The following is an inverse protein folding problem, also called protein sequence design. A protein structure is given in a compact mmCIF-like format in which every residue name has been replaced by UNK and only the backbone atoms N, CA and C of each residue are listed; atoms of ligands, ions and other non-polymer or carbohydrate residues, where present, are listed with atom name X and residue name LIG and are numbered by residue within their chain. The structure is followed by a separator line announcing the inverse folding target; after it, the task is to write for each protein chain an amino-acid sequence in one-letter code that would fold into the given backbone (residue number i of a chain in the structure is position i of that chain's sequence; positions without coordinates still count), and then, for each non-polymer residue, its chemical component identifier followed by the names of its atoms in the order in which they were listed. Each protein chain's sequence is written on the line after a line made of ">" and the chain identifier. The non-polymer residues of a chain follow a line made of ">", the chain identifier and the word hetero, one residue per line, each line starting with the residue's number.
data_IF_621844856892
#
_entry.id   IF_621844856892
#
_cell.length_a   1.000
_cell.length_b   1.000
_cell.length_c   1.000
_cell.angle_alpha   90.00
_cell.angle_beta   90.00
_cell.angle_gamma   90.00
#
_symmetry.space_group_name_H-M   'P 1'
#
loop_
_entity.id
_entity.type
_entity.pdbx_description
1 polymer ?
#
# COMPACT_ATOMS: atom_id res chain seq x y z
N UNK A 1 0.04 -0.99 0.39
CA UNK A 1 -0.63 0.07 -0.09
C UNK A 1 -2.23 -0.63 0.29
N UNK A 2 -2.47 -1.89 -0.04
CA UNK A 2 -4.17 -2.22 -0.12
C UNK A 2 -5.18 -1.52 1.25
N UNK A 3 -4.25 -2.22 2.14
CA UNK A 3 -4.76 -1.52 3.60
C UNK A 3 -4.85 0.08 3.88
N UNK A 4 -3.86 0.66 3.51
CA UNK A 4 -3.80 1.96 3.43
C UNK A 4 -4.57 2.81 2.23
N UNK A 5 -5.07 1.92 1.48
CA UNK A 5 -5.71 2.56 0.71
C UNK A 5 -7.44 2.39 1.10
N UNK A 6 -7.84 1.32 1.73
CA UNK A 6 -9.71 1.69 2.39
C UNK A 6 -8.89 2.34 3.81
N UNK A 7 -7.98 2.21 4.58
CA UNK A 7 -7.87 2.77 5.93
C UNK A 7 -8.15 4.62 5.27
N UNK A 8 -7.26 5.20 4.24
CA UNK A 8 -7.43 6.08 3.93
C UNK A 8 -9.04 7.24 3.60
N UNK A 9 -9.95 6.26 2.99
CA UNK A 9 -11.17 6.24 2.32
C UNK A 9 -11.66 6.39 3.27
N UNK A 10 -11.34 5.38 4.19
CA UNK A 10 -12.66 4.89 5.19
C UNK A 10 -12.71 6.48 6.35
N UNK A 11 -11.26 6.91 6.22
CA UNK A 11 -11.22 8.55 7.19
C UNK A 11 -11.61 9.41 6.89
N UNK A 12 -11.56 9.55 5.37
CA UNK A 12 -11.89 10.57 4.58
C UNK A 12 -13.59 10.53 4.32
N UNK A 13 -13.99 9.37 4.05
CA UNK A 13 -15.71 9.63 4.15
C UNK A 13 -16.04 9.96 5.46
N UNK A 14 -15.44 9.48 6.63
CA UNK A 14 -15.76 10.09 8.09
C UNK A 14 -15.95 11.16 8.30
N UNK A 15 -14.28 11.88 7.90
CA UNK A 15 -14.68 13.38 8.28
C UNK A 15 -15.48 14.10 6.97
N UNK A 16 -15.61 14.16 6.04
CA UNK A 16 -16.39 14.81 5.18
C UNK A 16 -17.80 14.68 5.46
N UNK A 17 -18.12 13.44 5.97
CA UNK A 17 -19.29 13.13 6.82
C UNK A 17 -19.67 14.27 8.08
N UNK A 18 -18.42 14.21 9.29
CA UNK A 18 -18.67 15.24 10.19
C UNK A 18 -18.28 16.73 9.79
N UNK A 19 -18.17 17.26 8.99
CA UNK A 19 -17.99 18.19 8.00
C UNK A 19 -19.41 19.16 7.34
N UNK A 20 -20.42 17.75 7.40
CA UNK A 20 -21.61 17.95 6.75
C UNK A 20 -21.47 17.81 5.71
N UNK A 21 -20.72 17.58 4.59
CA UNK A 21 -20.92 17.38 3.15
C UNK A 21 -21.68 17.17 2.69
N UNK A 22 -22.44 17.83 1.61
CA UNK A 22 -23.84 17.86 0.71
C UNK A 22 -24.27 16.11 0.45
N UNK A 23 -22.80 15.70 -0.04
CA UNK A 23 -23.03 14.25 -0.64
C UNK A 23 -23.41 13.44 -0.02
N UNK A 24 -24.15 12.81 0.38
CA UNK A 24 -25.17 11.53 1.13
C UNK A 24 -24.18 9.95 1.27
N UNK A 25 -23.60 10.16 0.10
CA UNK A 25 -22.67 9.00 0.19
C UNK A 25 -21.20 8.90 0.52
N UNK A 26 -21.03 9.98 1.21
CA UNK A 26 -19.93 10.51 2.76
C UNK A 26 -20.92 9.73 3.52
N UNK A 27 -20.78 9.10 4.54
CA UNK A 27 -21.06 8.44 5.54
C UNK A 27 -19.97 7.81 6.74
N UNK A 28 -20.36 7.84 7.88
CA UNK A 28 -19.28 7.58 8.99
C UNK A 28 -19.27 5.71 8.77
N UNK A 29 -18.07 5.08 8.64
CA UNK A 29 -17.32 4.16 8.76
C UNK A 29 -16.86 3.46 9.87
N UNK A 30 -18.04 2.33 9.73
CA UNK A 30 -17.41 1.41 10.83
C UNK A 30 -16.94 0.24 10.16
N UNK A 31 -15.58 -0.83 10.53
CA UNK A 31 -14.55 -1.67 9.95
C UNK A 31 -14.51 -2.50 10.82
N UNK A 32 -15.21 -3.76 10.51
CA UNK A 32 -13.97 -4.98 11.38
C UNK A 32 -13.56 -5.93 10.44
N UNK A 33 -12.55 -5.95 11.28
CA UNK A 33 -10.99 -6.63 10.45
C UNK A 33 -11.12 -8.52 11.06
N UNK A 34 -10.69 -9.23 10.54
CA UNK A 34 -10.41 -10.38 10.70
C UNK A 34 -9.97 -11.05 9.22
N UNK A 35 -9.26 -12.10 10.52
CA UNK A 35 -8.54 -12.94 9.15
C UNK A 35 -9.45 -14.47 9.21
N UNK A 36 -10.51 -14.80 8.11
CA UNK A 36 -10.94 -15.95 7.97
C UNK A 36 -10.06 -17.16 8.10
N UNK A 37 -8.91 -17.07 7.93
CA UNK A 37 -7.82 -18.82 8.29
C UNK A 37 -7.17 -18.48 9.13
N UNK A 38 -7.15 -17.73 10.06
CA UNK A 38 -7.04 -18.11 11.80
C UNK A 38 -7.84 -18.89 12.37
N UNK A 39 -9.45 -19.29 11.78
CA UNK A 39 -10.22 -19.72 12.69
C UNK A 39 -11.27 -20.69 11.78
N UNK A 40 -11.73 -21.76 12.74
CA UNK A 40 -12.34 -22.87 11.77
C UNK A 40 -13.44 -22.70 11.35
N UNK A 41 -13.77 -23.21 10.17
CA UNK A 41 -15.38 -22.54 9.65
C UNK A 41 -16.59 -23.23 10.74
N UNK A 42 -16.53 -23.56 11.47
CA UNK A 42 -17.76 -23.51 12.52
C UNK A 42 -17.49 -22.13 13.46
N UNK A 43 -16.26 -21.58 13.71
CA UNK A 43 -16.08 -20.39 14.43
C UNK A 43 -16.19 -18.98 13.62
N UNK A 44 -16.29 -19.40 12.24
CA UNK A 44 -16.26 -18.25 10.89
C UNK A 44 -17.42 -17.65 10.71
N UNK A 45 -18.60 -19.13 10.38
CA UNK A 45 -20.08 -18.92 9.96
C UNK A 45 -21.12 -19.28 11.31
N UNK A 46 -20.43 -20.06 12.04
CA UNK A 46 -21.40 -20.63 13.02
C UNK A 46 -21.30 -22.44 13.02
N UNK A 47 -21.89 -23.07 14.21
CA UNK A 47 -21.55 -24.41 14.12
C UNK A 47 -22.93 -24.65 15.53
N UNK A 48 -23.39 -26.04 15.10
CA UNK A 48 -24.34 -26.75 16.44
C UNK A 48 -23.21 -26.81 17.03
N UNK A 49 -23.74 -27.01 18.50
CA UNK A 49 -23.36 -27.48 19.71
C UNK A 49 -23.21 -28.85 19.75
N UNK A 50 -22.46 -29.84 19.63
CA UNK A 50 -22.96 -31.32 19.65
C UNK A 50 -23.83 -31.92 20.96
N UNK A 51 -23.22 -31.29 22.16
CA UNK A 51 -24.31 -31.69 22.96
C UNK A 51 -25.52 -31.26 23.48
N UNK A 52 -25.20 -29.93 22.99
CA UNK A 52 -27.01 -28.97 23.58
C UNK A 52 -27.64 -28.78 22.66
N UNK A 53 -27.15 -29.29 21.16
CA UNK A 53 -27.74 -28.99 19.59
C UNK A 53 -27.78 -27.88 19.25
N UNK A 54 -27.65 -27.19 19.78
CA UNK A 54 -27.90 -25.57 20.03
C UNK A 54 -27.08 -24.48 18.90
N UNK A 55 -27.80 -24.03 18.06
CA UNK A 55 -26.88 -22.90 17.43
C UNK A 55 -26.16 -22.33 17.66
N UNK A 56 -24.73 -22.16 17.49
CA UNK A 56 -23.93 -20.54 18.11
C UNK A 56 -23.50 -20.10 16.63
N UNK A 57 -23.69 -18.75 16.92
CA UNK A 57 -23.47 -17.72 15.62
C UNK A 57 -21.42 -17.69 15.55
N UNK A 58 -21.36 -18.07 14.81
CA UNK A 58 -19.67 -17.62 14.14
C UNK A 58 -19.41 -16.01 14.03
N UNK A 59 -17.95 -15.89 13.81
CA UNK A 59 -17.53 -14.11 13.78
C UNK A 59 -18.39 -13.57 12.15
N UNK A 60 -18.47 -13.93 11.12
CA UNK A 60 -18.82 -13.47 10.08
C UNK A 60 -20.18 -13.43 10.09
N UNK A 61 -21.07 -14.32 10.54
CA UNK A 61 -22.45 -14.27 10.87
C UNK A 61 -22.93 -13.72 11.71
N UNK A 62 -21.97 -13.04 13.09
CA UNK A 62 -22.73 -12.21 14.14
C UNK A 62 -22.15 -10.86 13.70
N UNK A 63 -20.97 -10.33 13.36
CA UNK A 63 -21.03 -9.14 12.54
C UNK A 63 -22.15 -8.50 11.75
N UNK A 64 -22.25 -9.74 10.64
CA UNK A 64 -23.05 -9.19 9.69
C UNK A 64 -24.78 -9.07 10.08
N UNK A 65 -25.12 -10.17 11.07
CA UNK A 65 -26.18 -10.01 11.70
C UNK A 65 -26.71 -8.89 12.52
N UNK A 66 -25.42 -8.51 13.35
CA UNK A 66 -25.25 -7.02 14.09
C UNK A 66 -25.59 -6.17 13.20
N UNK A 67 -24.66 -5.72 11.66
CA UNK A 67 -24.44 -4.83 11.30
C UNK A 67 -26.23 -4.84 10.25
N UNK A 68 -26.64 -5.92 9.86
CA UNK A 68 -28.00 -5.96 9.30
C UNK A 68 -28.99 -5.60 10.09
N UNK A 69 -29.17 -5.76 11.31
CA UNK A 69 -30.28 -4.87 12.56
C UNK A 69 -30.25 -3.60 12.60
N UNK A 70 -28.83 -2.89 12.59
CA UNK A 70 -28.61 -1.62 13.18
C UNK A 70 -29.78 -0.91 11.33
N UNK A 71 -30.45 0.36 12.70
CA UNK A 71 -30.85 1.49 11.76
C UNK A 71 -30.20 2.70 10.81
N UNK A 72 -28.83 2.67 11.55
CA UNK A 72 -28.19 3.71 11.21
C UNK A 72 -28.06 4.04 9.89
N UNK A 73 -27.37 5.07 8.83
CA UNK A 73 -26.69 5.32 7.23
C UNK A 73 -25.96 4.83 7.60
N UNK A 74 -24.90 4.60 8.85
CA UNK A 74 -23.19 4.56 8.66
C UNK A 74 -23.09 3.07 7.98
N UNK A 75 -21.71 3.24 7.38
CA UNK A 75 -21.29 1.99 6.43
C UNK A 75 -20.93 1.35 7.38
N UNK A 76 -20.52 0.25 7.33
CA UNK A 76 -20.59 -1.28 7.81
C UNK A 76 -19.41 -2.07 6.60
N UNK A 77 -18.28 -1.95 6.87
CA UNK A 77 -17.62 -3.09 6.34
C UNK A 77 -16.71 -3.72 7.42
N UNK A 78 -16.88 -4.98 6.36
CA UNK A 78 -16.51 -6.27 7.07
C UNK A 78 -15.38 -6.66 6.00
N UNK A 79 -14.13 -6.80 6.33
CA UNK A 79 -12.83 -6.51 5.83
C UNK A 79 -12.07 -8.27 6.16
N UNK A 80 -12.10 -9.12 5.35
CA UNK A 80 -11.47 -10.37 5.52
C UNK A 80 -9.95 -10.12 5.00
N UNK A 81 -8.86 -9.76 5.76
CA UNK A 81 -7.60 -9.88 5.48
C UNK A 81 -6.87 -11.25 6.02
N UNK A 82 -6.59 -12.24 4.38
CA UNK A 82 -6.16 -13.37 4.92
C UNK A 82 -6.35 -13.87 3.27
N UNK A 83 -5.45 -14.81 3.09
CA UNK A 83 -5.58 -15.69 1.88
C UNK A 83 -6.81 -16.47 1.23
N UNK A 84 -7.05 -16.43 0.28
CA UNK A 84 -8.32 -17.27 -0.06
C UNK A 84 -8.15 -18.79 0.05
N UNK A 85 -9.43 -18.87 0.42
CA UNK A 85 -9.46 -20.66 0.43
C UNK A 85 -10.42 -20.88 -0.14
N UNK A 86 -10.88 -21.35 -1.11
CA UNK A 86 -11.72 -22.16 -2.18
C UNK A 86 -13.39 -22.25 -0.83
N UNK A 87 -12.87 -22.71 0.40
CA UNK A 87 -14.09 -23.47 1.35
C UNK A 87 -15.31 -22.42 1.86
N UNK A 88 -13.73 -21.31 2.56
CA UNK A 88 -14.60 -20.06 3.14
C UNK A 88 -15.11 -19.03 1.83
N UNK A 89 -14.64 -19.04 0.69
CA UNK A 89 -15.27 -18.24 -0.06
C UNK A 89 -16.44 -18.65 -0.56
N UNK A 90 -16.85 -19.66 -1.11
CA UNK A 90 -17.63 -20.56 -1.64
C UNK A 90 -19.14 -19.66 -0.85
N UNK A 91 -19.01 -19.95 0.15
CA UNK A 91 -20.34 -19.63 0.99
C UNK A 91 -20.57 -18.43 1.43
N UNK A 92 -19.51 -17.29 0.69
CA UNK A 92 -20.24 -15.64 0.52
C UNK A 92 -20.49 -15.50 -1.16
N UNK A 93 -20.70 -16.62 -1.91
CA UNK A 93 -21.16 -16.58 -2.87
C UNK A 93 -22.46 -16.24 -3.01
N UNK A 94 -23.60 -16.52 -2.17
CA UNK A 94 -24.84 -16.00 -2.06
C UNK A 94 -25.06 -14.30 -1.62
N UNK A 95 -24.06 -14.04 -0.77
CA UNK A 95 -23.53 -12.27 -0.69
C UNK A 95 -22.99 -12.08 -1.22
N UNK A 96 -22.64 -12.68 -2.52
CA UNK A 96 -21.84 -11.51 -3.67
C UNK A 96 -22.87 -11.49 -4.62
N UNK A 97 -23.23 -12.31 -4.72
CA UNK A 97 -24.97 -12.02 -5.55
C UNK A 97 -25.99 -11.29 -5.30
N UNK A 98 -26.34 -10.57 -6.32
CA UNK A 98 -27.39 -9.85 -6.11
C UNK A 98 -28.54 -9.69 -5.05
N UNK A 99 -28.96 -11.10 -4.57
CA UNK A 99 -29.34 -11.78 -3.43
C UNK A 99 -28.58 -10.91 -2.14
N UNK A 100 -27.60 -10.53 -1.85
CA UNK A 100 -26.51 -10.24 -0.81
C UNK A 100 -27.07 -10.62 0.27
N UNK A 101 -27.14 -12.11 0.58
CA UNK A 101 -28.02 -12.72 1.84
C UNK A 101 -26.79 -13.74 2.19
N UNK A 102 -26.70 -13.63 3.40
CA UNK A 102 -25.66 -14.68 3.59
C UNK A 102 -26.58 -16.07 4.23
N UNK A 103 -26.21 -17.18 4.20
CA UNK A 103 -26.80 -18.57 4.45
C UNK A 103 -26.33 -19.08 4.95
N UNK A 104 -26.67 -19.77 6.24
CA UNK A 104 -26.28 -20.50 7.10
C UNK A 104 -26.45 -22.28 6.69
N UNK A 105 -25.65 -22.78 7.89
CA UNK A 105 -25.73 -24.26 7.53
C UNK A 105 -27.13 -24.50 8.45
N UNK A 106 -27.56 -24.25 9.46
CA UNK A 106 -28.62 -23.98 9.97
C UNK A 106 -29.97 -23.67 9.21
N UNK A 107 -29.55 -23.50 8.16
CA UNK A 107 -30.84 -22.89 7.57
C UNK A 107 -31.43 -21.31 7.55
N UNK A 108 -30.93 -20.50 8.20
CA UNK A 108 -31.01 -19.07 8.85
C UNK A 108 -30.62 -18.64 7.49
N UNK A 109 -31.30 -17.42 7.65
CA UNK A 109 -30.90 -16.57 6.23
C UNK A 109 -30.63 -15.12 6.62
N UNK A 110 -29.34 -14.17 6.70
CA UNK A 110 -29.30 -13.02 6.91
C UNK A 110 -29.16 -12.25 5.56
N UNK A 111 -30.21 -11.35 5.80
CA UNK A 111 -30.03 -9.95 4.38
C UNK A 111 -29.31 -8.90 4.56
N UNK A 112 -27.93 -8.89 3.78
CA UNK A 112 -27.28 -7.44 3.59
C UNK A 112 -28.08 -5.95 3.74
N UNK A 113 -27.81 -4.87 3.75
CA UNK A 113 -28.34 -3.77 4.06
C UNK A 113 -27.22 -2.79 2.73
N UNK A 114 -28.01 -1.95 2.25
CA UNK A 114 -27.64 -1.38 1.57
C UNK A 114 -25.88 -0.77 1.76
N UNK A 115 -26.13 -0.44 3.21
CA UNK A 115 -24.69 0.45 4.03
C UNK A 115 -23.46 -0.80 4.12
N UNK A 116 -23.19 -2.12 4.15
CA UNK A 116 -22.87 -3.21 4.52
C UNK A 116 -21.94 -3.09 3.15
N UNK A 117 -20.99 -3.49 3.33
CA UNK A 117 -19.51 -3.95 2.21
C UNK A 117 -18.37 -4.54 3.16
N UNK A 118 -18.56 -5.89 1.67
CA UNK A 118 -17.50 -6.71 2.17
C UNK A 118 -16.09 -6.17 1.38
N UNK A 119 -14.98 -6.19 2.03
CA UNK A 119 -13.57 -6.05 1.34
C UNK A 119 -12.81 -7.57 1.41
N UNK A 120 -12.27 -7.92 0.81
CA UNK A 120 -10.92 -8.89 0.43
C UNK A 120 -9.34 -8.64 0.75
N UNK A 121 -8.92 -8.40 1.44
CA UNK A 121 -7.57 -7.96 1.18
C UNK A 121 -6.88 -9.34 0.81
N UNK A 122 -6.55 -9.69 0.02
CA UNK A 122 -5.81 -10.85 -0.58
C UNK A 122 -4.98 -10.64 -1.62
N UNK A 123 -3.65 -11.45 -1.18
CA UNK A 123 -2.52 -11.67 -2.36
C UNK A 123 -2.89 -12.23 -3.82
N UNK A 124 -4.00 -13.16 -4.08
CA UNK A 124 -4.49 -13.34 -4.97
C UNK A 124 -5.29 -14.51 -5.02
N UNK A 125 -6.57 -14.53 -6.38
CA UNK A 125 -7.44 -15.34 -6.43
C UNK A 125 -7.45 -16.93 -7.30
N UNK A 126 -5.95 -17.29 -7.12
CA UNK A 126 -6.40 -18.77 -7.81
C UNK A 126 -6.48 -19.37 -7.31
N UNK A 127 -7.27 -19.94 -6.08
CA UNK A 127 -8.04 -20.80 -5.74
C UNK A 127 -9.42 -20.56 -5.14
N UNK A 128 -10.01 -19.54 -5.90
CA UNK A 128 -11.27 -18.97 -6.11
C UNK A 128 -12.26 -19.31 -7.27
N UNK A 129 -13.26 -19.95 -7.67
CA UNK A 129 -13.93 -20.25 -8.38
C UNK A 129 -13.87 -18.56 -9.69
N UNK A 130 -13.86 -19.28 -10.73
CA UNK A 130 -14.58 -18.29 -12.02
C UNK A 130 -15.45 -17.72 -11.74
N UNK A 131 -16.91 -18.39 -10.81
CA UNK A 131 -17.97 -17.99 -10.62
C UNK A 131 -17.98 -16.62 -9.17
N UNK A 132 -17.03 -16.97 -8.46
CA UNK A 132 -16.70 -15.94 -7.09
C UNK A 132 -15.74 -14.93 -7.98
N UNK A 133 -14.81 -15.10 -8.71
CA UNK A 133 -14.51 -14.07 -9.26
C UNK A 133 -15.15 -13.31 -10.04
N UNK A 134 -15.73 -13.59 -10.72
CA UNK A 134 -16.56 -13.04 -11.76
C UNK A 134 -17.65 -11.69 -11.14
N UNK A 135 -18.16 -12.18 -9.64
CA UNK A 135 -18.77 -11.41 -9.07
C UNK A 135 -18.39 -10.30 -7.75
N UNK A 136 -16.70 -10.53 -7.95
CA UNK A 136 -15.81 -9.56 -6.97
C UNK A 136 -15.87 -8.21 -8.09
N UNK A 137 -15.85 -6.64 -7.50
CA UNK A 137 -15.16 -5.90 -8.17
C UNK A 137 -13.28 -5.96 -7.65
N UNK A 138 -12.70 -5.98 -8.47
CA UNK A 138 -11.43 -6.17 -8.64
C UNK A 138 -10.67 -4.41 -8.27
N UNK A 139 -9.73 -4.47 -7.67
CA UNK A 139 -9.01 -3.75 -7.25
C UNK A 139 -7.70 -3.68 -7.47
N UNK A 140 -6.74 -4.47 -8.03
CA UNK A 140 -5.77 -4.68 -8.60
C UNK A 140 -4.45 -3.53 -8.09
N UNK A 141 -3.89 -3.81 -6.84
CA UNK A 141 -2.72 -2.84 -6.57
C UNK A 141 -1.13 -3.69 -6.75
N UNK A 142 -0.38 -3.11 -7.82
CA UNK A 142 0.87 -3.67 -7.82
C UNK A 142 1.78 -2.53 -7.48
N UNK A 143 2.83 -3.12 -7.28
CA UNK A 143 4.22 -1.88 -6.46
C UNK A 143 4.51 -1.22 -7.61
N UNK A 144 4.92 -1.43 -8.79
CA UNK A 144 5.06 -1.00 -10.03
C UNK A 144 3.54 0.31 -10.39
N UNK A 145 2.62 -0.32 -10.52
CA UNK A 145 1.34 0.80 -10.66
C UNK A 145 1.68 2.11 -9.76
N UNK A 146 2.53 1.99 -8.69
CA UNK A 146 2.45 3.29 -7.91
C UNK A 146 3.47 3.71 -8.16
N UNK A 147 4.54 3.19 -8.18
CA UNK A 147 5.97 3.77 -9.13
C UNK A 147 6.81 4.16 -7.49
N UNK A 148 7.67 4.74 -7.75
CA UNK A 148 8.98 5.39 -6.68
C UNK A 148 8.18 7.05 -6.84
N UNK A 149 7.88 7.46 -7.43
CA UNK A 149 7.50 9.52 -7.17
C UNK A 149 6.96 9.45 -6.41
N UNK A 150 5.59 9.33 -6.05
CA UNK A 150 4.78 9.49 -4.57
C UNK A 150 5.17 9.19 -3.20
N UNK A 151 6.78 8.50 -3.52
CA UNK A 151 7.38 7.85 -2.26
C UNK A 151 8.78 9.23 -1.74
N UNK A 152 9.42 9.50 -3.13
CA UNK A 152 10.73 10.18 -3.06
C UNK A 152 9.73 11.53 -2.70
N UNK A 153 8.39 12.07 -3.37
CA UNK A 153 7.73 13.61 -3.05
C UNK A 153 7.04 13.34 -1.67
N UNK A 154 6.85 12.55 -1.17
CA UNK A 154 6.34 12.58 0.51
C UNK A 154 7.78 12.05 1.19
N UNK A 155 8.48 11.52 0.59
CA UNK A 155 9.78 11.39 1.42
C UNK A 155 10.73 12.80 1.61
N UNK A 156 10.49 13.63 0.39
CA UNK A 156 11.69 15.12 0.68
C UNK A 156 10.83 15.96 1.50
N UNK A 157 9.31 16.09 1.43
CA UNK A 157 8.81 16.81 2.36
C UNK A 157 8.51 16.50 4.10
N UNK A 158 8.46 15.05 3.76
CA UNK A 158 8.58 14.67 5.31
C UNK A 158 9.94 14.67 5.86
N UNK A 159 10.48 14.60 5.85
CA UNK A 159 12.19 14.70 6.25
C UNK A 159 13.24 15.74 6.49
N UNK A 160 12.54 16.80 5.57
CA UNK A 160 13.02 18.18 4.87
C UNK A 160 11.86 19.03 5.33
N UNK A 161 10.76 19.04 6.67
CA UNK A 161 9.40 19.99 6.47
C UNK A 161 9.82 21.37 6.35
N UNK A 162 10.71 21.86 7.05
CA UNK A 162 11.31 23.37 6.65
C UNK A 162 12.65 23.77 5.63
N UNK A 163 12.95 24.91 6.00
CA UNK A 163 14.55 25.36 5.45
C UNK A 163 15.60 25.03 6.60
N UNK A 164 15.17 24.24 7.56
CA UNK A 164 16.60 24.39 8.60
C UNK A 164 17.55 24.15 7.96
N UNK A 165 17.42 22.57 6.87
CA UNK A 165 18.77 22.22 6.36
C UNK A 165 18.72 22.45 4.91
N UNK A 166 17.60 22.26 3.64
CA UNK A 166 17.49 22.56 2.85
C UNK A 166 16.59 23.71 2.34
N UNK A 167 17.23 24.45 1.66
CA UNK A 167 16.45 25.58 1.38
C UNK A 167 14.76 25.28 0.23
N UNK A 168 13.73 25.62 0.00
CA UNK A 168 12.98 25.37 -0.85
C UNK A 168 13.53 25.14 -1.97
N UNK A 169 14.11 26.18 -2.85
CA UNK A 169 14.96 26.18 -3.94
C UNK A 169 16.20 25.08 -4.17
N UNK A 170 16.96 24.02 -3.01
CA UNK A 170 17.42 23.13 -3.10
C UNK A 170 16.75 22.08 -2.75
N UNK A 171 15.45 21.83 -2.54
CA UNK A 171 14.61 20.43 -2.48
C UNK A 171 14.13 20.77 -3.83
N UNK A 172 13.62 21.63 -4.47
CA UNK A 172 13.47 21.70 -5.81
C UNK A 172 14.43 21.34 -7.13
N UNK A 173 15.70 21.60 -6.40
CA UNK A 173 16.73 21.58 -8.00
C UNK A 173 16.96 19.49 -7.29
N UNK A 174 16.85 19.33 -6.29
CA UNK A 174 17.20 17.93 -6.29
C UNK A 174 15.98 17.24 -6.32
N UNK A 175 14.77 17.83 -6.39
CA UNK A 175 13.65 16.91 -7.04
C UNK A 175 13.98 16.87 -8.40
N UNK A 176 14.09 18.05 -9.40
CA UNK A 176 14.06 17.70 -10.63
C UNK A 176 15.44 17.11 -11.03
N UNK A 177 16.30 17.03 -10.37
CA UNK A 177 17.76 15.87 -10.63
C UNK A 177 17.36 14.57 -10.48
N UNK A 178 16.12 14.66 -8.95
CA UNK A 178 15.95 13.33 -9.30
C UNK A 178 14.89 12.15 -10.07
N UNK A 179 14.33 12.76 -10.63
CA UNK A 179 12.83 12.75 -10.97
C UNK A 179 13.93 12.71 -12.52
N UNK A 180 14.51 13.34 -13.25
CA UNK A 180 15.91 13.28 -14.49
C UNK A 180 16.37 12.11 -14.39
N UNK A 181 16.70 11.55 -13.45
CA UNK A 181 18.06 10.72 -13.34
C UNK A 181 17.74 9.36 -13.34
N UNK A 182 16.98 9.30 -12.13
CA UNK A 182 16.26 7.69 -11.52
C UNK A 182 15.84 6.51 -12.01
N UNK A 183 14.83 7.11 -13.19
CA UNK A 183 14.36 6.42 -14.38
C UNK A 183 15.49 5.91 -15.04
N UNK A 184 16.38 6.52 -15.69
CA UNK A 184 17.44 6.55 -16.48
C UNK A 184 18.38 5.44 -15.64
N UNK A 185 18.27 5.51 -14.28
CA UNK A 185 19.35 4.22 -13.64
C UNK A 185 18.71 3.05 -13.48
N UNK A 186 17.14 2.83 -13.24
CA UNK A 186 16.18 1.80 -13.32
C UNK A 186 16.27 0.89 -14.24
N UNK A 187 16.45 1.39 -15.51
CA UNK A 187 16.26 1.07 -17.11
C UNK A 187 17.67 0.50 -17.37
N UNK A 188 18.84 1.23 -17.43
CA UNK A 188 19.89 0.78 -17.28
C UNK A 188 20.39 -0.78 -16.32
N UNK A 189 19.89 -0.46 -15.40
CA UNK A 189 19.93 -2.23 -14.49
C UNK A 189 18.70 -2.77 -15.08
N UNK A 190 18.00 -2.88 -15.10
CA UNK A 190 16.72 -3.80 -15.52
C UNK A 190 16.61 -4.25 -16.82
N UNK A 191 17.37 -3.33 -17.61
CA UNK A 191 17.72 -3.37 -19.42
C UNK A 191 19.23 -4.42 -19.67
N UNK A 192 20.36 -4.46 -18.89
CA UNK A 192 21.38 -4.58 -19.38
C UNK A 192 22.77 -4.85 -18.22
N UNK A 193 22.11 -4.49 -17.17
CA UNK A 193 23.04 -4.81 -15.93
C UNK A 193 22.34 -6.19 -15.44
N UNK A 194 23.47 -6.83 -14.45
CA UNK A 194 23.33 -7.97 -13.75
C UNK A 194 23.00 -7.58 -12.04
N UNK A 195 22.04 -8.12 -11.36
CA UNK A 195 22.23 -7.90 -10.22
C UNK A 195 22.05 -9.56 -9.38
N UNK A 196 22.93 -9.61 -8.43
CA UNK A 196 23.39 -11.19 -8.19
C UNK A 196 21.69 -11.57 -7.01
N UNK A 197 21.12 -10.97 -6.39
CA UNK A 197 19.83 -10.49 -5.95
C UNK A 197 18.89 -9.29 -6.38
N UNK A 198 17.93 -9.64 -6.92
CA UNK A 198 17.19 -9.15 -7.29
C UNK A 198 16.63 -7.92 -6.65
N UNK A 199 16.39 -6.75 -7.07
CA UNK A 199 15.81 -5.80 -6.02
C UNK A 199 14.36 -5.30 -6.50
N UNK A 200 13.20 -4.86 -6.55
CA UNK A 200 12.44 -3.80 -6.44
C UNK A 200 12.95 -2.40 -7.37
N UNK A 201 12.17 -1.67 -7.74
CA UNK A 201 12.59 -0.34 -7.79
C UNK A 201 12.43 0.76 -7.04
N UNK A 202 11.53 0.34 -6.17
CA UNK A 202 11.34 1.74 -4.37
C UNK A 202 12.50 0.63 -3.96
N UNK A 203 13.27 -0.51 -3.61
CA UNK A 203 13.99 -0.42 -3.03
C UNK A 203 15.55 0.41 -3.07
N UNK A 204 15.43 0.17 -4.81
CA UNK A 204 16.77 1.34 -5.08
C UNK A 204 16.77 2.43 -4.82
N UNK A 205 15.20 3.10 -4.86
CA UNK A 205 14.78 4.34 -4.76
C UNK A 205 15.25 4.59 -3.21
N UNK A 206 14.60 3.74 -2.28
CA UNK A 206 14.76 3.80 -0.66
C UNK A 206 16.49 4.11 0.14
N UNK A 207 17.05 3.23 -0.98
CA UNK A 207 18.53 2.84 -0.60
C UNK A 207 19.21 4.54 -1.16
N UNK A 208 18.77 5.26 -2.16
CA UNK A 208 19.20 5.94 -2.45
C UNK A 208 18.82 7.49 -1.65
N UNK A 209 17.38 7.71 -0.76
CA UNK A 209 16.56 8.56 -0.03
C UNK A 209 17.68 8.19 1.35
N UNK A 210 18.01 6.92 1.21
CA UNK A 210 18.60 6.53 2.97
C UNK A 210 20.28 7.57 2.94
N UNK A 211 20.78 7.30 1.77
CA UNK A 211 22.37 7.99 1.88
C UNK A 211 21.87 9.57 2.23
N UNK A 212 21.13 9.54 1.59
CA UNK A 212 20.85 11.31 1.01
C UNK A 212 20.15 11.82 2.59
N UNK A 213 20.12 11.27 3.19
CA UNK A 213 19.16 11.38 4.71
C UNK A 213 20.51 11.34 5.57
N UNK A 214 21.47 10.58 5.53
CA UNK A 214 22.27 10.56 6.32
C UNK A 214 23.81 12.07 5.81
N UNK A 215 23.59 12.07 4.39
CA UNK A 215 24.83 13.22 4.06
C UNK A 215 23.76 14.49 4.08
N UNK A 216 22.82 14.73 4.09
CA UNK A 216 22.06 15.94 4.52
C UNK A 216 21.50 16.86 6.07
N UNK A 217 23.17 16.09 6.80
CA UNK A 217 23.22 15.92 7.76
C UNK A 217 24.38 17.24 7.87
N UNK A 218 23.52 18.63 9.13
CA UNK A 218 24.62 19.20 9.23
C UNK A 218 25.76 19.25 10.68
N UNK A 219 25.75 18.07 10.93
CA UNK A 219 26.30 17.38 12.36
C UNK A 219 27.56 16.45 11.58
N UNK A 220 27.15 16.14 10.32
CA UNK A 220 28.30 15.44 9.07
C UNK A 220 29.07 16.23 8.26
N UNK A 221 28.57 17.60 8.58
CA UNK A 221 29.78 18.33 7.46
C UNK A 221 28.85 19.16 6.72
N UNK A 222 27.55 19.32 6.21
CA UNK A 222 26.43 19.47 5.53
C UNK A 222 26.42 21.09 5.85
N UNK A 223 27.27 22.11 5.89
CA UNK A 223 27.44 23.35 6.27
C UNK A 223 27.78 24.23 5.81
N UNK A 224 28.20 23.69 4.53
CA UNK A 224 28.58 24.98 3.67
C UNK A 224 27.50 26.08 2.91
N UNK A 225 28.20 27.55 3.38
CA UNK A 225 27.27 28.46 3.37
C UNK A 225 27.26 29.08 2.03
N UNK A 226 28.00 29.12 1.11
CA UNK A 226 28.40 29.60 -0.28
C UNK A 226 27.31 28.91 -1.25
N UNK A 227 26.86 29.61 -1.98
CA UNK A 227 25.47 29.01 -2.44
C UNK A 227 26.47 28.51 -3.83
N UNK A 228 27.14 28.51 -4.13
CA UNK A 228 27.82 27.76 -5.22
C UNK A 228 28.64 26.60 -4.98
N UNK A 229 29.28 26.85 -3.80
CA UNK A 229 29.62 25.18 -3.28
C UNK A 229 28.72 24.54 -2.95
N UNK A 230 27.53 25.30 -2.35
CA UNK A 230 26.92 24.36 -1.22
C UNK A 230 26.02 23.46 -2.55
N UNK A 231 25.76 23.87 -3.96
CA UNK A 231 24.65 23.07 -5.00
C UNK A 231 25.83 22.29 -5.75
N UNK A 232 26.98 22.54 -5.55
CA UNK A 232 28.13 21.62 -5.59
C UNK A 232 28.16 20.29 -5.25
N UNK A 233 28.33 20.63 -3.70
CA UNK A 233 28.24 19.52 -2.18
C UNK A 233 26.72 18.87 -2.60
N UNK A 234 25.67 19.34 -2.67
CA UNK A 234 24.07 18.48 -3.30
C UNK A 234 24.59 17.95 -4.52
N UNK A 235 24.35 18.17 -5.15
CA UNK A 235 25.09 17.13 -6.66
C UNK A 235 26.04 16.32 -6.49
N UNK A 236 27.02 16.75 -6.03
CA UNK A 236 28.34 15.12 -5.32
C UNK A 236 27.29 14.27 -4.54
N UNK A 237 26.57 14.66 -3.65
CA UNK A 237 25.73 13.91 -2.36
C UNK A 237 24.94 13.24 -3.54
N UNK A 238 24.16 13.61 -4.31
CA UNK A 238 23.44 12.74 -5.19
C UNK A 238 24.10 11.79 -5.91
N UNK A 239 25.64 12.17 -6.70
CA UNK A 239 25.68 11.12 -7.42
C UNK A 239 26.44 10.10 -6.79
N UNK A 240 27.08 10.46 -5.28
CA UNK A 240 27.78 9.49 -4.23
C UNK A 240 26.38 8.49 -4.26
N UNK A 241 25.23 9.15 -3.41
CA UNK A 241 23.92 8.34 -2.94
C UNK A 241 23.45 7.41 -4.25
N UNK A 242 23.69 7.66 -5.50
CA UNK A 242 23.43 7.18 -6.59
C UNK A 242 24.09 6.06 -7.08
N UNK A 243 25.47 6.04 -7.04
CA UNK A 243 26.44 5.08 -7.03
C UNK A 243 26.04 4.11 -6.07
N UNK A 244 26.18 4.12 -4.75
CA UNK A 244 26.28 3.15 -3.51
C UNK A 244 24.52 2.65 -3.10
N UNK A 245 23.38 3.63 -3.59
CA UNK A 245 22.29 3.14 -3.11
C UNK A 245 21.48 2.31 -4.60
N UNK A 246 21.94 2.87 -5.73
CA UNK A 246 21.53 1.62 -6.94
C UNK A 246 22.63 0.77 -7.29
N UNK A 247 23.87 1.09 -7.23
CA UNK A 247 25.38 0.24 -8.05
C UNK A 247 25.93 -0.48 -7.18
N UNK A 248 25.14 -0.72 -5.61
CA UNK A 248 25.55 -1.80 -4.83
C UNK A 248 24.96 -3.20 -5.13
N UNK A 249 24.22 -3.31 -5.14
CA UNK A 249 23.18 -4.26 -5.93
C UNK A 249 23.77 -5.45 -6.74
N UNK A 250 24.53 -4.29 -7.82
CA UNK A 250 25.29 -4.93 -8.99
C UNK A 250 26.50 -6.04 -8.87
N UNK A 251 26.60 -6.88 -9.66
CA UNK A 251 28.11 -7.46 -10.08
C UNK A 251 28.93 -6.39 -10.02
N UNK A 252 30.33 -7.19 -10.05
CA UNK A 252 31.57 -6.59 -10.32
C UNK A 252 31.63 -5.62 -11.83
N UNK A 253 31.04 -6.37 -12.83
CA UNK A 253 31.43 -6.13 -13.95
C UNK A 253 30.36 -4.91 -14.72
N UNK A 254 29.27 -4.91 -13.98
CA UNK A 254 27.65 -4.74 -13.99
C UNK A 254 28.23 -3.09 -13.29
N UNK A 255 28.81 -2.54 -12.54
CA UNK A 255 29.61 -1.90 -11.56
C UNK A 255 30.43 -0.62 -12.24
N UNK A 256 31.00 -1.06 -13.33
CA UNK A 256 32.02 -0.11 -14.08
C UNK A 256 30.96 0.22 -15.03
N UNK A 257 29.80 -0.37 -15.15
CA UNK A 257 28.97 0.30 -16.72
C UNK A 257 27.98 1.70 -15.74
N UNK A 258 28.00 1.04 -14.44
CA UNK A 258 26.75 1.82 -13.82
C UNK A 258 27.52 3.03 -13.62
N UNK A 259 28.80 2.96 -12.96
CA UNK A 259 29.94 4.47 -12.43
C UNK A 259 29.74 5.29 -13.87
N UNK A 260 30.19 4.67 -15.02
CA UNK A 260 30.02 5.02 -16.61
C UNK A 260 28.66 5.89 -16.30
N UNK A 261 27.89 5.62 -16.23
CA UNK A 261 26.47 6.16 -16.15
C UNK A 261 26.69 7.36 -15.65
N UNK A 262 26.67 7.18 -13.85
CA UNK A 262 26.79 7.83 -13.19
C UNK A 262 27.10 9.06 -13.43
N UNK A 263 28.61 9.29 -13.56
CA UNK A 263 29.44 9.79 -14.10
C UNK A 263 29.05 11.25 -15.30
N UNK A 264 27.93 10.37 -16.09
CA UNK A 264 27.92 11.12 -17.34
C UNK A 264 26.65 11.91 -16.72
N UNK A 265 25.63 11.31 -15.55
CA UNK A 265 24.24 12.34 -15.02
C UNK A 265 24.86 13.29 -14.17
N UNK A 266 26.46 13.02 -13.55
CA UNK A 266 26.64 13.62 -13.08
C UNK A 266 27.76 14.97 -13.51
N UNK A 267 27.89 15.05 -14.24
CA UNK A 267 29.38 16.04 -15.48
C UNK A 267 28.88 17.24 -14.35
N UNK A 268 30.02 18.04 -13.91
CA UNK A 268 30.48 18.76 -13.03
C UNK A 268 29.70 19.06 -11.77
N UNK A 269 29.40 17.86 -11.16
CA UNK A 269 29.44 17.94 -9.96
C UNK A 269 31.10 17.89 -9.00
#
# INVERSE_FOLDING_TARGET
>A
GKTTCYEVLAHVMTTLRNANHPDRSFQIVNKKIFNPKAISMGELYGEVDFISQEWTDGLASKIMRMASQEQSEEKSWTIFDGPVDAIWIENMNTVLDDNMTLCLSNGQRIKLRPQMRMLFEVMDLAVASPATVSRCGMVYLTAEALGWIPFFDSWIQRKFPDESILTNDEKIHITETFHATIDMGVEKIRGSLNEPIKTDNLQLVKSVCSFLEVFFNPELGFNQTDPKLRKKDIDSILGFSYTWGMGAALDERSKDYFDSLVRDMFKGA
#
